data_IF_394586435195
#
_entry.id   IF_394586435195
#
_cell.length_a   1.000
_cell.length_b   1.000
_cell.length_c   1.000
_cell.angle_alpha   90.00
_cell.angle_beta   90.00
_cell.angle_gamma   90.00
#
_symmetry.space_group_name_H-M   'P 1'
#
loop_
_entity.id
_entity.type
_entity.pdbx_description
1 polymer ?
#
# COMPACT_ATOMS: atom_id res chain seq x y z
N UNK A 1 23.39 20.23 10.34
CA UNK A 1 21.70 19.32 10.77
C UNK A 1 22.36 17.87 10.01
N UNK A 2 22.42 17.14 11.12
CA UNK A 2 22.63 15.86 10.00
C UNK A 2 21.29 15.06 9.14
N UNK A 3 21.08 14.45 7.89
CA UNK A 3 20.52 13.94 7.33
C UNK A 3 19.12 13.10 8.59
N UNK A 4 19.15 12.79 9.37
CA UNK A 4 18.29 12.07 9.89
C UNK A 4 16.83 12.84 10.58
N UNK A 5 17.18 14.29 10.24
CA UNK A 5 15.91 15.18 10.94
C UNK A 5 15.05 15.67 9.76
N UNK A 6 15.27 15.30 8.33
CA UNK A 6 14.27 15.83 7.42
C UNK A 6 13.43 14.57 6.54
N UNK A 7 12.32 14.35 7.55
CA UNK A 7 10.89 14.39 6.40
C UNK A 7 10.06 13.69 7.51
N UNK A 8 9.23 14.44 8.25
CA UNK A 8 8.51 15.03 8.82
C UNK A 8 6.63 14.91 7.48
N UNK A 9 7.41 15.13 6.40
CA UNK A 9 6.12 14.36 5.25
C UNK A 9 7.30 13.71 4.53
N UNK A 10 6.06 12.56 4.21
CA UNK A 10 6.66 11.48 3.11
C UNK A 10 5.17 11.97 1.63
N UNK A 11 6.02 12.01 0.65
CA UNK A 11 4.61 11.89 -0.63
C UNK A 11 4.39 10.66 -1.26
N UNK A 12 3.40 10.91 -1.94
CA UNK A 12 2.72 9.62 -2.46
C UNK A 12 4.21 9.56 -3.03
N UNK A 13 5.11 9.73 -3.49
CA UNK A 13 5.92 9.17 -4.72
C UNK A 13 6.65 8.53 -3.76
N UNK A 14 7.17 8.52 -2.78
CA UNK A 14 7.85 7.90 -1.28
C UNK A 14 7.26 6.81 -0.95
N UNK A 15 6.04 6.66 -0.69
CA UNK A 15 4.97 5.69 -0.06
C UNK A 15 5.19 4.59 -1.27
N UNK A 16 4.86 5.11 -2.39
CA UNK A 16 4.69 4.07 -3.56
C UNK A 16 6.11 3.56 -3.58
N UNK A 17 7.65 4.12 -3.43
CA UNK A 17 8.18 3.50 -3.93
C UNK A 17 9.11 2.63 -2.02
N UNK A 18 8.21 2.69 -1.34
CA UNK A 18 8.70 2.15 0.00
C UNK A 18 7.98 0.69 -0.67
N UNK A 19 6.47 0.89 -0.93
CA UNK A 19 5.49 -0.04 -1.22
C UNK A 19 6.30 -1.38 -2.40
N UNK A 20 6.90 -0.42 -3.22
CA UNK A 20 7.39 -1.33 -4.11
C UNK A 20 8.77 -2.14 -3.82
N UNK A 21 9.26 -1.01 -2.93
CA UNK A 21 10.41 -1.96 -1.79
C UNK A 21 10.50 -3.34 -1.32
N UNK A 22 9.40 -3.37 -0.24
CA UNK A 22 8.86 -4.50 0.63
C UNK A 22 8.12 -5.23 -0.61
N UNK A 23 7.63 -5.12 -1.67
CA UNK A 23 6.84 -6.17 -2.54
C UNK A 23 8.11 -6.73 -3.65
N UNK A 24 9.05 -5.85 -3.12
CA UNK A 24 10.63 -7.16 -4.28
C UNK A 24 10.70 -8.19 -4.44
N UNK A 25 10.80 -8.45 -2.98
CA UNK A 25 11.22 -10.28 -2.80
C UNK A 25 10.27 -11.27 -3.05
N UNK A 26 9.08 -10.74 -3.04
CA UNK A 26 7.68 -11.61 -3.50
C UNK A 26 7.51 -11.62 -4.77
N UNK A 27 7.88 -9.98 -5.67
CA UNK A 27 8.15 -10.79 -6.87
C UNK A 27 9.22 -11.44 -7.57
N UNK A 28 10.48 -11.11 -6.44
CA UNK A 28 11.63 -11.85 -7.22
C UNK A 28 11.49 -13.18 -6.94
N UNK A 29 10.98 -13.81 -5.70
CA UNK A 29 10.64 -15.25 -5.68
C UNK A 29 9.37 -15.85 -7.31
N UNK A 30 8.68 -14.94 -7.22
CA UNK A 30 7.47 -15.16 -8.32
C UNK A 30 8.27 -15.39 -9.61
N UNK A 31 9.37 -14.49 -10.18
CA UNK A 31 10.03 -13.99 -11.26
C UNK A 31 11.11 -15.25 -11.78
N UNK A 32 12.28 -15.08 -10.77
CA UNK A 32 13.16 -15.98 -10.77
C UNK A 32 13.01 -17.51 -10.04
N UNK A 33 12.31 -17.92 -9.20
CA UNK A 33 12.28 -18.82 -8.26
C UNK A 33 11.08 -19.82 -8.87
N UNK A 34 10.24 -18.79 -9.52
CA UNK A 34 8.80 -19.86 -9.32
C UNK A 34 7.88 -20.47 -8.46
N UNK A 35 8.69 -20.11 -7.38
CA UNK A 35 8.20 -20.60 -5.94
C UNK A 35 7.77 -19.35 -5.48
N UNK A 36 6.49 -19.80 -4.44
CA UNK A 36 5.95 -18.67 -3.36
C UNK A 36 6.26 -19.02 -1.88
N UNK A 37 7.12 -18.06 -1.10
CA UNK A 37 7.49 -18.54 0.45
C UNK A 37 6.73 -17.80 1.41
N UNK A 38 7.00 -18.24 2.43
CA UNK A 38 5.95 -17.53 3.50
C UNK A 38 7.26 -15.84 4.09
N UNK A 39 8.07 -16.39 3.48
CA UNK A 39 9.45 -14.64 3.75
C UNK A 39 8.85 -14.02 3.93
N UNK A 40 8.09 -13.27 2.83
CA UNK A 40 7.43 -12.00 2.39
C UNK A 40 6.35 -11.34 2.85
N UNK A 41 6.10 -12.55 3.97
CA UNK A 41 4.91 -12.54 5.06
C UNK A 41 4.92 -10.86 5.46
N UNK A 42 5.71 -10.35 6.32
CA UNK A 42 6.24 -9.75 7.20
C UNK A 42 6.07 -7.82 5.86
N UNK A 43 6.55 -8.07 4.71
CA UNK A 43 6.72 -6.96 3.82
C UNK A 43 5.19 -6.57 3.05
N UNK A 44 4.62 -7.91 2.80
CA UNK A 44 3.15 -7.75 2.04
C UNK A 44 2.24 -6.97 3.40
N UNK A 45 2.14 -7.55 4.74
CA UNK A 45 1.95 -6.37 5.56
C UNK A 45 2.03 -5.27 5.94
N UNK A 46 2.95 -4.83 5.82
CA UNK A 46 3.72 -3.59 6.22
C UNK A 46 2.94 -2.85 4.44
N UNK A 47 3.49 -3.20 3.10
CA UNK A 47 2.91 -2.45 2.13
C UNK A 47 1.46 -2.25 2.12
N UNK A 48 0.87 -3.03 3.01
CA UNK A 48 -0.58 -3.24 2.81
C UNK A 48 -1.02 -2.03 3.96
N UNK A 49 -0.26 -1.86 4.95
CA UNK A 49 -0.81 -1.07 6.14
C UNK A 49 -0.68 0.52 4.86
N UNK A 50 0.62 0.32 4.38
CA UNK A 50 0.88 1.70 4.12
C UNK A 50 0.04 2.23 2.95
N UNK A 51 -0.31 0.94 1.66
CA UNK A 51 -1.45 1.78 0.69
C UNK A 51 -2.89 1.94 1.75
N UNK A 52 -3.19 1.16 2.65
CA UNK A 52 -4.38 1.72 2.91
C UNK A 52 -4.42 2.92 3.17
N UNK A 53 -3.26 3.30 4.36
CA UNK A 53 -3.18 4.61 4.74
C UNK A 53 -3.27 5.70 3.62
N UNK A 54 -2.59 5.45 2.71
CA UNK A 54 -2.21 6.08 1.09
C UNK A 54 -3.90 6.76 0.88
N UNK A 55 -4.71 5.59 1.02
CA UNK A 55 -5.76 5.82 0.14
C UNK A 55 -7.17 6.25 1.35
N UNK A 56 -6.88 5.59 2.77
CA UNK A 56 -8.01 5.93 3.88
C UNK A 56 -7.38 7.61 4.57
N UNK A 57 -6.13 7.63 4.30
CA UNK A 57 -6.31 8.97 5.95
C UNK A 57 -5.28 9.61 5.05
N UNK A 58 -4.53 9.66 3.73
CA UNK A 58 -3.95 10.83 3.13
C UNK A 58 -4.56 11.11 1.82
N UNK A 59 -5.58 10.06 1.37
CA UNK A 59 -6.09 10.73 0.40
C UNK A 59 -5.46 10.72 -0.78
N UNK A 60 -4.59 10.11 -0.78
CA UNK A 60 -3.60 9.79 -2.25
C UNK A 60 -4.32 8.50 -2.87
N UNK A 61 -5.28 9.18 -3.30
CA UNK A 61 -5.97 8.25 -4.76
C UNK A 61 -6.81 9.08 -5.53
N UNK A 62 -7.37 8.51 -6.63
CA UNK A 62 -8.47 9.34 -7.66
C UNK A 62 -9.55 9.54 -6.62
N UNK A 63 -9.83 9.30 -4.88
CA UNK A 63 -11.09 9.72 -4.44
C UNK A 63 -10.67 11.27 -3.84
N UNK A 64 -9.69 11.77 -4.13
CA UNK A 64 -9.49 12.90 -3.68
C UNK A 64 -8.86 13.08 -2.19
N UNK A 65 -8.54 14.60 -1.24
CA UNK A 65 -8.07 14.65 -0.57
C UNK A 65 -9.03 14.44 0.78
N UNK A 66 -10.05 13.31 0.71
CA UNK A 66 -10.74 13.08 1.68
C UNK A 66 -10.41 11.63 2.72
N UNK A 67 -10.66 12.66 3.65
CA UNK A 67 -9.84 11.07 4.81
C UNK A 67 -11.45 10.07 5.04
N UNK A 68 -11.20 8.77 4.82
CA UNK A 68 -12.01 7.36 5.33
C UNK A 68 -12.27 7.27 6.64
N UNK A 69 -10.77 6.82 7.26
CA UNK A 69 -10.09 6.49 8.32
C UNK A 69 -9.13 7.39 9.05
N UNK A 70 -9.94 7.76 10.36
CA UNK A 70 -9.78 8.52 11.80
C UNK A 70 -8.47 8.32 12.45
N UNK A 71 -7.70 6.98 12.24
CA UNK A 71 -7.02 6.15 12.80
C UNK A 71 -7.68 5.71 13.78
N UNK A 72 -8.65 5.48 14.27
CA UNK A 72 -9.17 5.33 15.76
C UNK A 72 -9.98 3.85 15.82
N UNK A 73 -8.81 2.80 14.66
CA UNK A 73 -9.62 1.59 14.57
C UNK A 73 -9.66 0.49 15.81
N UNK A 74 -9.81 1.12 17.02
CA UNK A 74 -10.37 -0.13 18.04
C UNK A 74 -11.00 0.37 19.30
N UNK A 75 -12.04 1.47 18.71
CA UNK A 75 -12.82 2.14 19.61
C UNK A 75 -14.51 1.96 19.44
N UNK A 76 -14.76 1.18 18.73
CA UNK A 76 -16.16 0.74 18.59
C UNK A 76 -16.46 0.06 19.56
N UNK A 77 -16.82 1.09 20.23
CA UNK A 77 -17.97 0.96 21.28
C UNK A 77 -18.21 2.48 22.24
N UNK A 78 -19.20 2.87 21.89
CA UNK A 78 -20.50 3.44 22.69
C UNK A 78 -20.91 4.49 21.49
N UNK A 79 -22.52 4.23 20.97
CA UNK A 79 -23.32 4.56 21.49
C UNK A 79 -23.67 5.60 20.00
N UNK A 80 -24.73 5.73 19.28
CA UNK A 80 -25.90 7.13 18.74
C UNK A 80 -25.20 8.15 17.80
N UNK A 81 -25.87 7.70 16.47
CA UNK A 81 -26.33 9.06 15.45
C UNK A 81 -25.14 8.46 14.33
N UNK A 82 -25.54 7.43 13.48
CA UNK A 82 -24.27 7.86 12.34
C UNK A 82 -25.04 6.76 11.02
N UNK A 83 -25.91 6.98 10.76
CA UNK A 83 -27.23 6.47 10.10
C UNK A 83 -27.20 6.62 8.50
N UNK A 84 -25.50 7.18 8.14
CA UNK A 84 -25.75 7.81 6.82
C UNK A 84 -24.45 7.02 6.25
N UNK A 85 -23.17 7.10 7.30
CA UNK A 85 -21.39 7.12 6.79
C UNK A 85 -20.95 5.76 6.66
N UNK A 86 -22.06 4.78 7.53
CA UNK A 86 -21.36 3.52 7.99
C UNK A 86 -21.23 2.80 6.57
N UNK A 87 -22.26 2.44 5.78
CA UNK A 87 -22.06 1.37 4.57
C UNK A 87 -21.44 1.62 3.35
N UNK A 88 -21.27 2.71 2.98
CA UNK A 88 -20.61 3.15 1.77
C UNK A 88 -19.03 3.16 1.94
N UNK A 89 -18.63 3.19 3.32
CA UNK A 89 -17.46 3.65 4.03
C UNK A 89 -16.31 2.34 3.49
N UNK A 90 -17.04 1.14 4.11
CA UNK A 90 -16.12 0.28 4.25
C UNK A 90 -15.44 -0.66 2.91
N UNK A 91 -16.27 -0.80 1.87
CA UNK A 91 -16.15 -1.94 0.73
C UNK A 91 -15.47 -1.03 -0.61
N UNK A 92 -15.75 0.46 -0.68
CA UNK A 92 -14.76 0.59 -1.75
C UNK A 92 -12.97 0.76 -1.25
N UNK A 93 -12.68 1.60 -0.18
CA UNK A 93 -11.23 1.40 0.20
C UNK A 93 -10.48 0.13 0.42
N UNK A 94 -11.41 -1.03 0.59
CA UNK A 94 -10.65 -2.42 0.56
C UNK A 94 -10.23 -2.83 -1.22
N UNK A 95 -11.51 -2.29 -1.80
CA UNK A 95 -11.24 -2.68 -3.37
C UNK A 95 -10.27 -2.01 -4.23
N UNK A 96 -10.05 -0.96 -3.26
CA UNK A 96 -9.13 0.43 -4.07
C UNK A 96 -7.90 -0.05 -3.53
N UNK A 97 -7.45 -0.64 -2.37
CA UNK A 97 -6.11 -0.79 -1.94
C UNK A 97 -5.97 -2.18 -2.84
N UNK A 98 -6.52 -3.30 -2.06
CA UNK A 98 -6.35 -4.30 -3.97
C UNK A 98 -5.67 -4.31 -4.79
N UNK A 99 -6.26 -2.76 -5.69
CA UNK A 99 -5.88 -2.51 -6.64
C UNK A 99 -4.76 -1.78 -7.01
N UNK A 100 -4.25 -0.89 -5.92
CA UNK A 100 -3.35 -0.14 -5.79
C UNK A 100 -2.29 -0.96 -5.68
N UNK A 101 -2.40 -2.10 -4.68
CA UNK A 101 -1.00 -3.20 -4.04
C UNK A 101 -1.17 -3.65 -5.32
N UNK A 102 -1.61 -4.32 -6.75
CA UNK A 102 -1.98 -4.78 -7.32
C UNK A 102 -0.81 -4.36 -8.34
N UNK A 103 -1.35 -2.83 -8.94
CA UNK A 103 -0.71 -2.14 -9.46
C UNK A 103 0.69 -2.03 -9.34
N UNK A 104 0.87 -2.06 -7.82
CA UNK A 104 2.72 -1.95 -7.83
C UNK A 104 3.34 -3.00 -8.36
N UNK A 105 2.62 -4.03 -7.56
CA UNK A 105 3.27 -5.74 -8.18
C UNK A 105 3.33 -5.87 -9.25
N UNK A 106 2.17 -5.02 -10.57
CA UNK A 106 2.99 -5.41 -11.66
C UNK A 106 4.08 -4.87 -12.04
N UNK A 107 3.71 -3.57 -12.20
CA UNK A 107 4.73 -2.53 -12.06
C UNK A 107 6.27 -2.53 -12.06
N UNK A 108 6.74 -3.61 -10.62
CA UNK A 108 7.32 -3.96 -10.49
C UNK A 108 7.93 -5.10 -11.10
N UNK A 109 7.07 -6.25 -11.37
CA UNK A 109 7.25 -7.80 -12.21
C UNK A 109 7.86 -7.14 -13.48
N UNK A 110 6.91 -6.30 -13.97
CA UNK A 110 7.53 -5.77 -15.85
C UNK A 110 9.01 -5.16 -15.49
N UNK A 111 9.42 -4.33 -14.65
CA UNK A 111 11.02 -3.86 -14.35
C UNK A 111 11.67 -5.01 -14.56
N UNK A 112 11.78 -6.43 -13.70
CA UNK A 112 12.18 -6.82 -13.07
C UNK A 112 12.60 -7.93 -14.71
N UNK A 113 11.26 -8.38 -15.82
CA UNK A 113 11.43 -8.81 -16.38
C UNK A 113 12.86 -8.43 -17.65
N UNK A 114 12.20 -6.84 -17.71
CA UNK A 114 12.78 -6.03 -18.63
C UNK A 114 14.33 -6.02 -18.37
N UNK A 115 14.93 -6.16 -16.75
CA UNK A 115 16.18 -6.12 -16.25
C UNK A 115 16.88 -7.88 -17.11
N UNK A 116 15.93 -8.68 -16.79
CA UNK A 116 16.52 -9.76 -17.42
C UNK A 116 16.43 -9.91 -19.04
N UNK A 117 15.75 -9.46 -19.61
CA UNK A 117 16.00 -9.49 -20.88
C UNK A 117 17.59 -8.34 -21.93
N UNK A 118 17.57 -7.16 -20.30
CA UNK A 118 18.92 -6.44 -20.88
C UNK A 118 20.10 -7.20 -20.46
N UNK A 119 20.42 -8.24 -19.94
CA UNK A 119 21.35 -8.74 -19.38
C UNK A 119 22.16 -10.55 -20.80
N UNK A 120 21.55 -9.47 -22.50
CA UNK A 120 22.02 -10.18 -23.25
C UNK A 120 23.39 -9.29 -24.19
#
# INVERSE_FOLDING_TARGET
>A
MTPEEETFTQSATDLKAKITGLLGGRVAEEVFFDEISTGAYSDIQRATRIARAMVTTYGMSNLGPIQYDDGQGDNVFLGRDYSSRSSYSAKLPLKLIKKYVALLTKLKKKQELLLRHNVH
#
